data_IF_475941200630
#
_entry.id   IF_475941200630
#
_cell.length_a   1.000
_cell.length_b   1.000
_cell.length_c   1.000
_cell.angle_alpha   90.00
_cell.angle_beta   90.00
_cell.angle_gamma   90.00
#
_symmetry.space_group_name_H-M   'P 1'
#
loop_
_entity.id
_entity.type
_entity.pdbx_description
1 polymer ?
#
# COMPACT_ATOMS: atom_id res chain seq x y z
N UNK A 1 -6.71 -5.95 11.35
CA UNK A 1 -5.57 -5.43 11.27
C UNK A 1 -4.98 -5.59 9.93
N UNK A 2 -4.51 -4.13 9.34
CA UNK A 2 -3.72 -3.78 8.22
C UNK A 2 -2.69 -4.20 7.67
N UNK A 3 -2.46 -4.80 6.79
CA UNK A 3 -1.20 -5.38 5.92
C UNK A 3 -0.98 -4.88 4.83
N UNK A 4 0.43 -4.61 4.51
CA UNK A 4 0.75 -4.25 3.14
C UNK A 4 2.01 -5.57 2.82
N UNK A 5 2.10 -6.13 1.80
CA UNK A 5 2.90 -6.90 0.87
C UNK A 5 3.58 -6.13 -0.34
N UNK A 6 4.90 -5.82 -0.13
CA UNK A 6 5.78 -5.75 -1.80
C UNK A 6 6.32 -7.00 -1.96
N UNK A 7 6.32 -7.22 -3.55
CA UNK A 7 7.14 -8.10 -4.12
C UNK A 7 7.68 -7.33 -5.21
N UNK A 8 8.61 -7.84 -5.71
CA UNK A 8 9.80 -7.76 -6.52
C UNK A 8 10.83 -8.88 -7.07
N UNK A 9 10.45 -9.29 -8.08
CA UNK A 9 10.86 -10.74 -8.85
C UNK A 9 12.16 -10.27 -9.58
N UNK A 10 13.16 -10.47 -9.24
CA UNK A 10 14.53 -9.65 -9.77
C UNK A 10 14.18 -8.62 -10.44
N UNK A 11 14.73 -8.01 -11.34
CA UNK A 11 14.48 -6.43 -11.79
C UNK A 11 12.90 -6.38 -11.93
N UNK A 12 12.02 -7.40 -12.56
CA UNK A 12 10.19 -6.85 -12.61
C UNK A 12 9.82 -6.34 -11.91
N UNK A 13 8.73 -5.54 -12.49
CA UNK A 13 7.79 -4.52 -11.55
C UNK A 13 7.26 -5.12 -10.22
N UNK A 14 7.41 -3.86 -9.55
CA UNK A 14 6.72 -4.47 -8.29
C UNK A 14 5.45 -5.04 -8.30
N UNK A 15 4.75 -5.66 -6.98
CA UNK A 15 3.67 -5.82 -7.03
C UNK A 15 3.68 -5.45 -5.65
N UNK A 16 2.09 -5.45 -4.95
CA UNK A 16 1.30 -4.46 -3.93
C UNK A 16 0.25 -5.34 -3.94
N UNK A 17 0.12 -5.84 -2.59
CA UNK A 17 -0.89 -6.39 -1.93
C UNK A 17 -1.54 -5.67 -0.57
N UNK A 18 -2.84 -5.63 0.10
CA UNK A 18 -3.33 -5.12 1.31
C UNK A 18 -4.61 -6.11 1.87
N UNK A 19 -4.38 -6.08 2.61
CA UNK A 19 -5.50 -6.63 3.75
C UNK A 19 -5.89 -5.31 4.57
N UNK A 20 -7.58 -5.93 5.61
CA UNK A 20 -7.41 -5.12 6.27
C UNK A 20 -8.16 -3.77 5.93
N UNK A 21 -8.33 -3.42 4.65
CA UNK A 21 -8.52 -2.09 4.16
C UNK A 21 -9.90 -2.51 2.88
N UNK A 22 -10.46 -3.61 2.91
CA UNK A 22 -11.29 -3.72 2.17
C UNK A 22 -11.93 -5.19 2.95
N UNK A 23 -13.45 -5.61 2.25
CA UNK A 23 -13.94 -7.63 3.06
C UNK A 23 -12.49 -8.16 2.28
N UNK A 24 -11.73 -8.03 1.22
CA UNK A 24 -10.92 -9.12 0.72
C UNK A 24 -9.86 -8.88 0.31
N UNK A 25 -8.66 -9.09 -0.07
CA UNK A 25 -7.38 -8.71 -0.39
C UNK A 25 -7.21 -8.10 -1.29
N UNK A 26 -6.97 -7.26 -1.41
CA UNK A 26 -6.76 -5.97 -2.86
C UNK A 26 -5.30 -6.14 -3.08
N UNK A 27 -5.14 -5.95 -4.77
CA UNK A 27 -3.96 -5.50 -5.13
C UNK A 27 -4.11 -3.98 -5.15
N UNK A 28 -2.90 -3.37 -5.52
CA UNK A 28 -3.04 -1.68 -5.08
C UNK A 28 -2.47 -1.13 -6.25
N UNK A 29 -2.75 -1.46 -7.50
CA UNK A 29 -2.87 -1.57 -8.99
C UNK A 29 -2.74 0.11 -9.11
N UNK A 30 -3.23 1.25 -8.19
CA UNK A 30 -2.82 2.45 -8.31
C UNK A 30 -1.51 2.72 -7.69
N UNK A 31 -1.09 2.12 -6.42
CA UNK A 31 0.09 2.47 -6.26
C UNK A 31 1.58 1.81 -6.84
N UNK A 32 0.96 0.44 -7.72
CA UNK A 32 2.19 -0.17 -8.13
C UNK A 32 2.77 1.16 -9.62
N UNK A 33 1.09 1.48 -10.44
CA UNK A 33 1.41 2.79 -11.45
C UNK A 33 2.41 3.57 -10.81
N UNK A 34 2.02 3.83 -9.53
CA UNK A 34 3.03 5.63 -9.13
C UNK A 34 4.61 5.07 -9.17
N UNK A 35 4.65 3.94 -8.86
CA UNK A 35 6.55 2.99 -8.81
C UNK A 35 7.00 3.27 -10.51
N UNK A 36 6.56 3.36 -11.46
CA UNK A 36 6.76 3.07 -12.83
C UNK A 36 8.09 4.32 -13.01
N UNK A 37 8.10 5.27 -12.38
CA UNK A 37 9.61 6.13 -12.19
C UNK A 37 10.33 5.70 -11.51
N UNK A 38 10.40 4.27 -11.29
CA UNK A 38 11.28 3.45 -10.23
C UNK A 38 11.20 3.61 -8.75
N UNK A 39 12.12 3.34 -7.85
CA UNK A 39 12.27 3.20 -6.77
C UNK A 39 12.23 4.99 -5.42
N UNK A 40 11.72 5.45 -5.58
CA UNK A 40 12.19 6.71 -5.05
C UNK A 40 11.55 7.64 -4.07
N UNK A 41 11.90 8.62 -3.00
CA UNK A 41 10.91 8.96 -2.14
C UNK A 41 9.77 9.51 -2.65
N UNK A 42 9.93 10.26 -3.99
CA UNK A 42 8.38 11.20 -4.52
C UNK A 42 7.57 9.31 -4.86
N UNK A 43 8.03 8.71 -5.46
CA UNK A 43 7.31 7.90 -5.79
C UNK A 43 6.50 6.58 -4.83
N UNK A 44 7.47 6.58 -3.76
CA UNK A 44 6.82 6.46 -2.90
C UNK A 44 5.95 6.20 -1.79
N UNK A 45 5.94 7.77 -1.81
CA UNK A 45 4.46 9.01 -1.23
C UNK A 45 3.89 9.32 -2.03
N UNK A 46 3.82 8.98 -3.31
CA UNK A 46 2.56 8.84 -4.46
C UNK A 46 2.47 7.62 -3.89
N UNK A 47 2.58 6.53 -4.31
CA UNK A 47 2.19 4.98 -3.85
C UNK A 47 1.52 5.04 -3.26
N UNK A 48 1.94 5.54 -1.61
CA UNK A 48 1.63 5.26 -0.27
C UNK A 48 0.17 6.16 -0.09
N UNK A 49 0.18 7.33 -0.79
CA UNK A 49 -1.18 8.21 -0.65
C UNK A 49 -2.47 7.30 -1.44
N UNK A 50 -1.66 6.34 -2.71
CA UNK A 50 -2.79 5.50 -3.59
C UNK A 50 -2.98 4.55 -2.74
N UNK A 51 -2.40 3.95 -1.61
CA UNK A 51 -3.15 2.91 -0.90
C UNK A 51 -4.01 3.59 -0.11
N UNK A 52 -3.63 4.37 0.95
CA UNK A 52 -4.63 4.90 1.56
C UNK A 52 -5.74 5.55 0.84
N UNK A 53 -5.87 5.70 -0.31
CA UNK A 53 -6.96 5.99 -0.77
C UNK A 53 -7.60 4.83 -1.71
N UNK A 54 -7.06 3.56 -1.22
CA UNK A 54 -8.30 2.53 -1.83
C UNK A 54 -8.60 2.10 -0.47
N UNK A 55 -9.03 2.50 0.67
CA UNK A 55 -9.70 2.12 1.84
C UNK A 55 -10.61 1.97 1.40
N UNK A 56 -11.76 0.44 1.83
CA UNK A 56 -13.13 1.02 1.31
C UNK A 56 -14.25 0.31 2.98
N UNK A 57 -12.95 0.23 4.09
CA UNK A 57 -13.12 -0.85 4.53
C UNK A 57 -13.90 0.35 6.01
N UNK A 58 -15.45 0.40 6.45
CA UNK A 58 -15.75 1.55 7.56
C UNK A 58 -15.15 1.65 8.63
N UNK A 59 -14.35 0.93 8.76
CA UNK A 59 -13.77 0.89 10.51
C UNK A 59 -14.62 -0.40 11.16
N UNK A 60 -14.08 -0.32 12.19
CA UNK A 60 -14.34 -1.20 13.11
C UNK A 60 -13.30 -1.19 14.94
N UNK A 61 -13.81 -2.31 15.48
CA UNK A 61 -13.74 -1.97 16.88
C UNK A 61 -12.18 -2.03 16.99
N UNK A 62 -11.58 -2.85 16.31
CA UNK A 62 -9.85 -2.18 15.91
C UNK A 62 -9.03 -1.41 15.69
N UNK A 63 -9.65 -0.27 14.81
CA UNK A 63 -10.00 1.07 14.24
C UNK A 63 -10.82 1.61 13.38
N UNK A 64 -11.10 3.01 13.09
CA UNK A 64 -11.87 3.20 12.55
C UNK A 64 -11.38 3.23 10.58
N UNK A 65 -12.28 4.16 9.93
CA UNK A 65 -11.84 4.12 8.20
C UNK A 65 -10.44 5.14 8.16
N UNK A 66 -10.39 5.74 9.03
CA UNK A 66 -8.99 6.76 8.97
C UNK A 66 -8.08 6.45 9.13
N UNK A 67 -8.02 5.71 10.46
CA UNK A 67 -7.06 4.89 10.52
C UNK A 67 -5.64 3.66 10.00
N UNK A 68 -7.68 3.10 8.84
CA UNK A 68 -6.54 2.01 8.66
C UNK A 68 -5.71 2.40 6.98
N UNK A 69 -6.80 3.59 6.47
CA UNK A 69 -6.55 4.44 5.52
C UNK A 69 -4.93 5.05 5.59
N UNK A 70 -4.72 5.49 6.89
CA UNK A 70 -3.72 5.90 7.09
C UNK A 70 -2.46 4.58 7.60
N UNK A 71 -2.81 3.66 8.01
CA UNK A 71 -2.07 2.90 8.01
C UNK A 71 -1.56 2.26 6.57
N UNK A 72 -2.21 1.76 5.57
CA UNK A 72 -2.47 1.50 4.45
C UNK A 72 -1.27 2.25 3.98
N UNK A 73 -1.14 3.60 4.06
CA UNK A 73 -0.01 4.30 3.09
C UNK A 73 1.35 4.43 4.11
N UNK A 74 1.22 3.77 5.55
CA UNK A 74 2.81 3.68 6.45
C UNK A 74 3.37 2.45 6.15
N UNK A 75 2.26 1.66 6.04
CA UNK A 75 2.84 0.11 5.70
C UNK A 75 3.13 -0.19 4.33
N UNK A 76 2.85 0.83 3.30
CA UNK A 76 3.30 0.41 1.56
C UNK A 76 4.46 1.22 1.98
N UNK A 77 5.04 2.41 2.58
CA UNK A 77 6.00 2.81 2.73
C UNK A 77 7.32 2.40 3.13
N UNK A 78 6.50 1.52 4.72
CA UNK A 78 7.49 0.43 4.72
C UNK A 78 8.21 -0.44 4.04
N UNK A 79 7.10 -1.36 3.42
CA UNK A 79 7.41 -2.14 2.16
C UNK A 79 7.90 -2.33 1.47
N UNK A 80 7.92 -0.81 0.77
CA UNK A 80 8.64 0.00 -0.13
C UNK A 80 10.36 0.05 0.37
N UNK A 81 10.05 0.76 0.83
CA UNK A 81 11.67 0.98 1.93
C UNK A 81 12.48 -0.39 1.86
N UNK A 82 12.11 -0.98 2.72
CA UNK A 82 12.56 -2.61 2.46
C UNK A 82 12.83 -3.31 1.14
N UNK A 83 12.64 -2.82 -0.08
CA UNK A 83 13.16 -3.07 -1.12
C UNK A 83 14.38 -2.50 -1.63
N UNK A 84 14.52 -1.48 -0.94
CA UNK A 84 16.38 -1.08 -1.07
C UNK A 84 17.08 -1.74 -0.68
#
# INVERSE_FOLDING_TARGET
MVSVVAWQPGDGPIRLAATGIDPRPVRLSAAELALAGGLTAETIDEAARAAAAANQHPGDFRGDADYRAEMAAVLTRRALVALL
#
